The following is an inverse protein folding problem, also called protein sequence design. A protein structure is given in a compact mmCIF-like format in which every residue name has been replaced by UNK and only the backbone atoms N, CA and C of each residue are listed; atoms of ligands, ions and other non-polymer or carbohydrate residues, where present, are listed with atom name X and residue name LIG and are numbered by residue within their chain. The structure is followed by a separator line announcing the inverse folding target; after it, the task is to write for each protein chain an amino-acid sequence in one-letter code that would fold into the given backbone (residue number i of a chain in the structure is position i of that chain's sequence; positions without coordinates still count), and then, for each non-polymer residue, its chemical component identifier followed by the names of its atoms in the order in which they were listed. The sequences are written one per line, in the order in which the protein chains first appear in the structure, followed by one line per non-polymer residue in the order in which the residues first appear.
data_IF_208993180186
#
_entry.id   IF_208993180186
#
_cell.length_a   1.000
_cell.length_b   1.000
_cell.length_c   1.000
_cell.angle_alpha   90.00
_cell.angle_beta   90.00
_cell.angle_gamma   90.00
#
_symmetry.space_group_name_H-M   'P 1'
#
loop_
_entity.id
_entity.type
_entity.pdbx_description
1 polymer ?
#
# COMPACT_ATOMS: atom_id res chain seq x y z
N UNK A 1 27.08 25.10 13.60
CA UNK A 1 26.91 25.28 11.78
C UNK A 1 28.30 24.82 11.03
N UNK A 2 29.28 24.99 11.81
CA UNK A 2 30.66 24.92 10.79
C UNK A 2 30.79 23.25 11.18
N UNK A 3 31.10 22.49 11.60
CA UNK A 3 30.90 21.11 11.80
C UNK A 3 29.87 20.33 10.57
N UNK A 4 28.81 20.61 10.65
CA UNK A 4 27.41 20.18 9.74
C UNK A 4 28.04 20.39 8.06
N UNK A 5 28.37 21.84 8.12
CA UNK A 5 29.08 22.20 6.72
C UNK A 5 30.22 20.73 5.94
N UNK A 6 30.98 20.76 6.92
CA UNK A 6 32.50 19.72 6.51
C UNK A 6 32.24 18.56 6.81
N UNK A 7 31.38 17.96 7.36
CA UNK A 7 30.45 16.35 7.54
C UNK A 7 29.59 16.31 6.10
N UNK A 8 29.01 17.45 5.89
CA UNK A 8 27.95 17.32 4.22
C UNK A 8 29.06 17.20 3.28
N UNK A 9 30.07 17.96 3.21
CA UNK A 9 31.15 18.25 2.17
C UNK A 9 32.09 16.89 2.46
N UNK A 10 32.67 16.25 3.43
CA UNK A 10 33.59 14.79 3.15
C UNK A 10 32.09 13.80 2.53
N UNK A 11 31.34 13.69 3.33
CA UNK A 11 30.28 12.48 2.68
C UNK A 11 29.61 12.81 0.80
N UNK A 12 29.58 14.41 0.33
CA UNK A 12 29.95 14.64 -1.02
C UNK A 12 30.67 14.23 -1.74
N UNK A 13 31.93 14.11 -1.38
CA UNK A 13 33.46 13.79 -1.78
C UNK A 13 33.33 12.29 -1.78
N UNK A 14 33.42 11.61 -0.74
CA UNK A 14 32.82 10.34 -0.89
C UNK A 14 32.05 9.84 -2.09
N UNK A 15 30.73 10.40 -1.93
CA UNK A 15 29.48 10.06 -2.93
C UNK A 15 29.95 10.38 -4.39
N UNK A 16 30.57 11.51 -4.79
CA UNK A 16 31.54 11.63 -6.13
C UNK A 16 32.30 10.45 -6.27
N UNK A 17 33.29 9.75 -5.66
CA UNK A 17 34.18 9.12 -5.53
C UNK A 17 33.44 7.65 -5.87
N UNK A 18 32.65 7.43 -5.06
CA UNK A 18 31.37 6.03 -5.45
C UNK A 18 31.12 6.45 -6.67
N UNK A 19 30.30 7.74 -7.45
CA UNK A 19 29.52 7.46 -8.47
C UNK A 19 30.56 7.51 -9.53
N UNK A 20 32.12 7.86 -9.24
CA UNK A 20 33.26 7.60 -10.36
C UNK A 20 33.09 6.52 -10.45
N UNK A 21 33.82 5.32 -9.64
CA UNK A 21 34.39 4.16 -9.74
C UNK A 21 32.87 3.55 -10.57
N UNK A 22 31.80 4.12 -10.43
CA UNK A 22 30.37 2.76 -11.03
C UNK A 22 30.83 3.21 -12.53
N UNK A 23 29.68 1.85 -13.20
CA UNK A 23 30.08 1.65 -14.85
C UNK A 23 29.27 2.78 -15.35
N UNK A 24 29.34 3.73 -16.31
CA UNK A 24 28.68 4.43 -16.56
C UNK A 24 27.35 4.00 -17.01
N UNK A 25 26.92 3.49 -16.95
CA UNK A 25 25.55 2.96 -17.17
C UNK A 25 24.51 2.83 -15.93
N UNK A 26 25.56 2.43 -14.56
CA UNK A 26 24.75 2.51 -13.08
C UNK A 26 25.02 3.64 -12.76
N UNK A 27 25.43 4.49 -13.35
CA UNK A 27 25.89 5.82 -12.32
C UNK A 27 24.47 6.98 -12.53
N UNK A 28 24.05 6.70 -13.73
CA UNK A 28 22.59 7.37 -14.09
C UNK A 28 21.75 7.24 -12.71
N UNK A 29 21.90 5.59 -12.63
CA UNK A 29 20.82 4.90 -11.55
C UNK A 29 21.20 5.03 -10.14
N UNK A 30 22.50 5.18 -9.71
CA UNK A 30 22.95 5.63 -8.52
C UNK A 30 22.53 6.34 -8.19
N UNK A 31 22.92 8.00 -9.03
CA UNK A 31 22.62 9.43 -8.83
C UNK A 31 21.19 9.52 -8.28
N UNK A 32 19.85 8.92 -9.15
CA UNK A 32 18.66 8.67 -8.69
C UNK A 32 18.45 8.29 -7.84
N UNK A 33 18.99 7.45 -7.15
CA UNK A 33 19.05 6.81 -5.65
C UNK A 33 19.24 7.64 -4.42
N UNK A 34 20.46 8.01 -4.48
CA UNK A 34 21.32 8.53 -3.81
C UNK A 34 20.72 9.99 -3.58
N UNK A 35 21.11 10.98 -4.27
CA UNK A 35 20.90 12.22 -4.58
C UNK A 35 19.65 12.65 -3.39
N UNK A 36 18.49 11.69 -3.43
CA UNK A 36 16.98 12.00 -2.92
C UNK A 36 17.51 11.66 -0.69
N UNK A 37 18.28 10.50 -0.96
CA UNK A 37 18.64 10.51 0.67
C UNK A 37 19.88 11.71 1.23
N UNK A 38 20.14 11.97 0.59
CA UNK A 38 21.46 13.01 0.55
C UNK A 38 21.05 14.41 1.38
N UNK A 39 19.91 15.05 0.29
CA UNK A 39 19.58 16.06 -0.06
C UNK A 39 17.98 15.91 1.41
N UNK A 40 17.37 15.02 1.82
CA UNK A 40 16.50 14.52 2.60
C UNK A 40 16.80 14.85 3.92
N UNK A 41 18.42 14.55 4.21
CA UNK A 41 19.11 14.73 5.47
C UNK A 41 18.72 15.77 6.88
N UNK A 42 18.32 17.20 5.40
CA UNK A 42 17.56 18.18 6.26
C UNK A 42 16.03 18.75 6.49
N UNK A 43 15.34 18.19 5.50
CA UNK A 43 13.62 18.02 5.40
C UNK A 43 13.26 16.06 5.65
N UNK A 44 12.23 16.84 6.15
CA UNK A 44 10.94 15.93 6.17
C UNK A 44 10.28 15.59 4.94
N UNK A 45 9.77 14.65 4.52
CA UNK A 45 8.99 14.43 3.08
C UNK A 45 9.28 14.67 2.37
N UNK A 46 10.01 13.43 1.33
CA UNK A 46 9.49 13.08 -0.05
C UNK A 46 10.00 12.01 -0.63
N UNK A 47 9.19 10.50 -0.26
CA UNK A 47 9.38 9.48 -0.99
C UNK A 47 8.53 9.34 -2.53
N UNK A 48 9.22 10.15 -3.46
CA UNK A 48 8.65 9.51 -4.93
C UNK A 48 9.12 8.06 -4.52
N UNK A 49 8.81 7.30 -5.37
CA UNK A 49 9.12 5.80 -5.23
C UNK A 49 9.02 5.62 -6.49
N UNK A 50 9.68 5.63 -7.84
CA UNK A 50 8.99 5.50 -9.19
C UNK A 50 9.93 3.73 -9.16
N UNK A 51 9.57 2.95 -9.38
CA UNK A 51 9.98 1.74 -10.06
C UNK A 51 9.12 0.89 -10.43
N UNK A 52 8.73 0.27 -11.97
CA UNK A 52 9.10 -0.40 -12.21
C UNK A 52 8.98 -2.34 -11.77
N UNK A 53 7.62 -2.70 -12.03
CA UNK A 53 7.35 -4.01 -12.36
C UNK A 53 8.92 -4.70 -12.30
N UNK A 54 9.29 -5.50 -11.23
CA UNK A 54 9.75 -6.75 -11.56
C UNK A 54 8.90 -8.21 -11.28
N UNK A 55 9.14 -8.80 -12.43
CA UNK A 55 8.45 -10.04 -12.27
C UNK A 55 9.03 -11.20 -10.83
N UNK A 56 8.81 -11.15 -9.54
CA UNK A 56 8.43 -12.08 -8.70
C UNK A 56 7.76 -12.44 -8.44
N UNK A 57 7.51 -14.06 -8.84
CA UNK A 57 6.81 -14.97 -8.29
C UNK A 57 7.51 -15.11 -6.54
N UNK A 58 6.31 -14.69 -5.49
CA UNK A 58 6.44 -14.93 -4.24
C UNK A 58 4.99 -15.00 -3.53
N UNK A 59 4.93 -16.00 -3.17
CA UNK A 59 3.47 -16.59 -2.65
C UNK A 59 3.52 -15.43 -1.31
N UNK A 60 2.63 -14.22 -1.26
CA UNK A 60 2.47 -13.28 -0.26
C UNK A 60 2.71 -14.04 1.15
N UNK A 61 3.67 -14.33 1.56
CA UNK A 61 3.93 -14.77 2.89
C UNK A 61 3.16 -13.28 4.22
N UNK A 62 2.36 -13.69 4.62
CA UNK A 62 2.20 -13.08 5.78
C UNK A 62 3.00 -11.27 6.25
N UNK A 63 2.32 -10.64 4.97
CA UNK A 63 2.90 -9.01 5.18
C UNK A 63 2.11 -8.22 6.34
N UNK A 64 3.15 -7.47 7.61
CA UNK A 64 2.49 -6.68 8.33
C UNK A 64 1.20 -5.33 7.56
N UNK A 65 -0.14 -5.16 8.20
CA UNK A 65 -0.69 -4.36 7.14
C UNK A 65 -0.14 -2.77 6.79
N UNK A 66 0.82 -2.50 7.58
CA UNK A 66 1.94 -1.45 7.15
C UNK A 66 2.49 -1.80 5.99
N UNK A 67 3.37 -2.58 5.54
CA UNK A 67 4.15 -3.31 4.13
C UNK A 67 3.01 -3.40 3.61
N UNK A 68 2.02 -3.86 3.55
CA UNK A 68 1.03 -4.26 2.33
C UNK A 68 0.82 -3.13 2.04
N UNK A 69 0.33 -2.03 2.65
CA UNK A 69 0.35 -1.03 2.17
C UNK A 69 1.04 -0.06 1.40
N UNK A 70 2.14 0.09 2.25
CA UNK A 70 3.34 0.74 1.53
C UNK A 70 3.83 -0.18 -0.10
N UNK A 71 3.03 -0.94 -0.28
CA UNK A 71 3.32 -1.31 -1.95
C UNK A 71 1.97 -0.75 -2.64
N UNK A 72 1.32 -0.44 -2.38
CA UNK A 72 0.07 0.39 -3.06
C UNK A 72 -0.09 1.98 -2.49
N UNK A 73 0.51 2.97 -3.22
CA UNK A 73 0.78 4.48 -3.48
C UNK A 73 -0.91 5.09 -4.00
N UNK A 74 -2.13 5.29 -3.23
CA UNK A 74 -3.34 5.87 -3.81
C UNK A 74 -3.18 7.35 -2.86
N UNK A 75 -3.48 8.30 -3.62
CA UNK A 75 -3.59 9.74 -3.37
C UNK A 75 -5.31 9.98 -2.74
N UNK A 76 -5.93 9.16 -3.53
CA UNK A 76 -7.54 9.14 -3.66
C UNK A 76 -8.24 8.14 -2.27
N UNK A 77 -8.76 9.22 -1.21
CA UNK A 77 -9.27 8.42 -0.16
C UNK A 77 -10.29 7.40 -0.81
N UNK A 78 -11.04 7.36 -1.55
CA UNK A 78 -12.03 6.01 -2.07
C UNK A 78 -11.11 5.30 -2.32
N UNK A 79 -10.14 5.05 -3.38
CA UNK A 79 -9.21 3.97 -3.18
C UNK A 79 -8.50 3.44 -2.45
N UNK A 80 -7.97 4.23 -1.23
CA UNK A 80 -7.82 3.97 0.27
C UNK A 80 -8.53 3.15 0.81
N UNK A 81 -9.94 2.99 0.60
CA UNK A 81 -10.93 2.05 1.13
C UNK A 81 -10.85 0.64 0.57
N UNK A 82 -10.58 0.50 -1.05
CA UNK A 82 -10.96 -0.29 -2.01
C UNK A 82 -8.98 -1.27 -1.38
N UNK A 83 -7.86 -0.26 -1.00
CA UNK A 83 -6.72 -0.93 -0.48
C UNK A 83 -7.21 -1.86 0.86
N UNK A 84 -7.68 -0.73 2.12
CA UNK A 84 -7.82 -1.94 3.65
C UNK A 84 -8.36 -2.71 3.04
N UNK A 85 -9.47 -3.27 1.77
CA UNK A 85 -10.67 -4.02 1.62
C UNK A 85 -9.85 -5.24 1.10
N UNK A 86 -8.76 -4.91 0.36
CA UNK A 86 -7.96 -5.99 -0.22
C UNK A 86 -7.09 -6.12 1.13
N UNK A 87 -6.43 -5.95 1.67
CA UNK A 87 -5.65 -6.29 2.99
C UNK A 87 -6.73 -7.18 3.26
N UNK A 88 -8.05 -6.86 3.84
CA UNK A 88 -8.75 -7.53 4.72
C UNK A 88 -9.18 -8.72 3.81
N UNK A 89 -8.98 -9.06 2.65
CA UNK A 89 -9.51 -10.35 1.68
C UNK A 89 -8.38 -11.27 1.88
N UNK A 90 -7.02 -10.51 1.65
CA UNK A 90 -5.72 -11.08 1.80
C UNK A 90 -5.46 -12.08 2.72
N UNK A 91 -6.47 -11.65 4.17
CA UNK A 91 -6.10 -11.90 5.42
C UNK A 91 -7.61 -13.11 5.54
N UNK A 92 -8.69 -12.74 5.31
CA UNK A 92 -9.62 -13.66 5.70
C UNK A 92 -10.61 -14.19 4.38
N UNK A 93 -10.16 -13.90 3.05
CA UNK A 93 -11.30 -14.24 2.27
C UNK A 93 -12.56 -13.79 1.89
N UNK A 94 -13.41 -14.11 1.54
CA UNK A 94 -14.91 -13.67 1.23
C UNK A 94 -15.31 -14.17 2.61
N UNK A 95 -15.81 -12.68 3.08
CA UNK A 95 -16.15 -12.53 4.57
C UNK A 95 -17.16 -11.40 4.38
N UNK A 96 -18.20 -10.74 5.05
CA UNK A 96 -18.62 -9.72 5.35
C UNK A 96 -18.03 -8.50 6.39
N UNK A 97 -17.63 -8.16 5.78
CA UNK A 97 -16.97 -6.76 6.68
C UNK A 97 -17.74 -5.20 6.96
N UNK A 98 -17.27 -4.56 7.76
CA UNK A 98 -18.54 -3.92 8.02
C UNK A 98 -17.49 -2.37 7.96
N UNK A 99 -18.35 -1.06 8.21
CA UNK A 99 -17.74 -0.04 7.40
C UNK A 99 -17.14 0.74 8.57
N UNK A 100 -17.21 0.50 10.06
CA UNK A 100 -16.50 0.53 11.11
C UNK A 100 -15.33 -0.31 11.18
N UNK A 101 -14.85 -1.25 10.81
CA UNK A 101 -13.79 -2.71 10.76
C UNK A 101 -12.91 -1.52 9.53
N UNK A 102 -13.58 -1.09 8.88
CA UNK A 102 -12.47 -0.62 7.33
C UNK A 102 -12.36 0.90 8.09
N UNK A 103 -12.65 1.37 8.96
CA UNK A 103 -12.47 2.71 9.54
C UNK A 103 -11.76 2.55 10.44
N UNK A 104 -11.38 1.68 11.18
CA UNK A 104 -10.46 1.40 12.25
C UNK A 104 -9.58 1.13 11.86
N UNK A 105 -9.37 -0.02 10.93
CA UNK A 105 -8.25 -0.48 9.68
C UNK A 105 -7.45 0.94 9.22
N UNK A 106 -7.61 1.73 8.66
CA UNK A 106 -7.53 2.81 8.20
C UNK A 106 -6.60 3.98 9.03
N UNK A 107 -7.73 3.82 10.10
CA UNK A 107 -7.15 4.83 11.59
C UNK A 107 -5.84 4.29 11.91
N UNK A 108 -5.64 3.25 12.19
CA UNK A 108 -4.75 2.15 12.82
C UNK A 108 -3.25 2.28 11.54
N UNK A 109 -3.61 2.32 10.32
CA UNK A 109 -2.61 2.56 9.45
C UNK A 109 -2.12 3.79 9.23
N UNK A 110 -3.03 4.88 9.68
CA UNK A 110 -2.23 6.52 9.34
C UNK A 110 -3.05 6.53 8.28
N UNK A 111 -3.75 6.01 7.61
CA UNK A 111 -4.75 6.17 6.14
C UNK A 111 -6.03 7.50 6.14
N UNK A 112 -5.63 8.43 5.07
CA UNK A 112 -6.82 9.05 5.16
C UNK A 112 -8.06 8.16 4.30
N UNK A 113 -9.33 8.18 4.58
CA UNK A 113 -10.14 7.26 3.55
C UNK A 113 -11.51 8.35 3.76
N UNK A 114 -12.48 7.60 2.48
CA UNK A 114 -13.42 8.55 2.35
C UNK A 114 -14.09 8.22 3.74
N UNK A 115 -15.21 9.93 4.10
CA UNK A 115 -16.33 9.62 5.13
C UNK A 115 -17.28 8.71 4.59
N UNK A 116 -17.72 8.49 3.91
CA UNK A 116 -18.68 7.23 3.56
C UNK A 116 -17.93 5.95 2.72
N UNK A 117 -17.55 5.01 3.91
CA UNK A 117 -17.10 4.00 3.47
C UNK A 117 -18.33 3.23 2.74
N UNK A 118 -19.18 3.03 3.47
CA UNK A 118 -20.61 2.50 2.96
C UNK A 118 -20.95 2.59 1.46
N UNK A 119 -20.99 4.32 0.66
CA UNK A 119 -21.16 4.47 -0.61
C UNK A 119 -20.11 4.14 -1.34
N UNK A 120 -19.06 4.44 -0.88
CA UNK A 120 -17.53 4.28 -1.42
C UNK A 120 -17.73 2.61 -2.56
N UNK A 121 -17.91 1.57 -1.00
CA UNK A 121 -18.04 0.39 -1.59
C UNK A 121 -19.30 -0.08 -2.22
N UNK A 122 -20.61 0.99 -2.28
CA UNK A 122 -21.67 0.27 -3.06
C UNK A 122 -21.36 1.06 -4.48
N UNK A 123 -20.96 1.96 -4.52
CA UNK A 123 -20.81 2.83 -5.97
C UNK A 123 -18.97 1.69 -6.67
N UNK A 124 -18.61 1.39 -6.05
CA UNK A 124 -17.43 0.53 -6.80
C UNK A 124 -17.71 -0.50 -7.74
N UNK A 125 -17.66 -0.26 -8.90
CA UNK A 125 -18.15 -1.11 -10.30
C UNK A 125 -16.72 -1.45 -10.58
N UNK A 126 -16.65 -2.68 -11.74
CA UNK A 126 -15.67 -2.95 -12.64
C UNK A 126 -16.24 -3.80 -13.99
N UNK A 127 -16.28 -3.09 -15.25
CA UNK A 127 -17.36 -3.45 -16.34
C UNK A 127 -18.80 -3.59 -15.91
N UNK A 128 -19.62 -2.41 -14.72
CA UNK A 128 -20.50 -2.63 -14.91
C UNK A 128 -21.23 -3.14 -14.06
N UNK A 129 -20.02 -4.05 -12.93
CA UNK A 129 -20.58 -5.09 -12.27
C UNK A 129 -19.68 -4.46 -11.06
N UNK A 130 -21.26 -4.52 -9.84
CA UNK A 130 -20.68 -4.16 -8.18
C UNK A 130 -19.48 -5.49 -8.21
N UNK A 131 -18.60 -4.47 -6.99
CA UNK A 131 -17.29 -5.44 -6.56
C UNK A 131 -17.85 -5.96 -5.24
N UNK A 132 -19.20 -5.16 -4.38
CA UNK A 132 -19.28 -5.71 -3.27
C UNK A 132 -20.57 -5.59 -3.43
N UNK A 133 -21.74 -6.79 -2.52
CA UNK A 133 -22.92 -6.65 -2.50
C UNK A 133 -23.18 -6.77 -0.55
N UNK A 134 -24.58 -6.09 -0.19
CA UNK A 134 -24.52 -6.15 1.39
C UNK A 134 -25.04 -7.55 1.72
N UNK A 135 -24.19 -7.67 2.84
CA UNK A 135 -25.01 -8.90 3.66
C UNK A 135 -24.55 -8.40 5.05
N UNK A 136 -26.27 -8.56 5.28
CA UNK A 136 -26.72 -8.11 7.04
C UNK A 136 -26.07 -6.79 7.37
N UNK A 137 -25.39 -6.46 8.20
CA UNK A 137 -24.89 -5.39 8.02
C UNK A 137 -23.25 -4.99 7.70
N UNK A 138 -22.84 -5.90 7.02
CA UNK A 138 -21.59 -5.48 6.16
C UNK A 138 -22.02 -5.81 5.03
N UNK A 139 -20.85 -5.52 4.09
CA UNK A 139 -20.13 -5.75 2.60
C UNK A 139 -19.43 -6.67 2.35
N UNK A 140 -19.70 -7.88 1.27
CA UNK A 140 -18.71 -8.71 1.35
C UNK A 140 -19.00 -8.71 -0.31
N UNK A 141 -16.86 -9.41 -0.76
CA UNK A 141 -16.88 -9.19 -2.31
C UNK A 141 -18.03 -9.95 -3.12
N UNK A 142 -17.87 -9.62 -4.01
CA UNK A 142 -18.97 -10.54 -5.38
C UNK A 142 -18.22 -11.36 -5.91
N UNK A 143 -18.10 -11.57 -6.79
CA UNK A 143 -17.17 -13.16 -7.38
C UNK A 143 -16.40 -11.83 -8.55
N UNK A 144 -17.08 -10.82 -8.83
CA UNK A 144 -16.12 -9.64 -9.78
C UNK A 144 -15.10 -8.91 -8.94
N UNK A 145 -15.63 -8.62 -7.47
CA UNK A 145 -14.76 -8.41 -6.44
C UNK A 145 -13.83 -8.86 -6.81
N UNK A 146 -13.78 -10.16 -6.53
CA UNK A 146 -12.49 -10.95 -6.21
C UNK A 146 -11.81 -11.05 -7.24
N UNK A 147 -12.21 -11.25 -8.43
CA UNK A 147 -11.58 -11.11 -9.48
C UNK A 147 -10.32 -9.94 -9.41
N UNK A 148 -11.24 -8.84 -9.23
CA UNK A 148 -10.72 -7.18 -8.95
C UNK A 148 -9.39 -7.40 -8.33
N UNK A 149 -9.71 -7.82 -6.84
CA UNK A 149 -9.00 -8.15 -6.17
C UNK A 149 -7.56 -8.81 -6.76
N UNK A 150 -7.75 -9.80 -6.96
CA UNK A 150 -6.09 -10.43 -7.59
C UNK A 150 -5.77 -9.96 -8.61
N UNK A 151 -6.30 -9.65 -9.69
CA UNK A 151 -5.72 -9.00 -10.72
C UNK A 151 -5.12 -7.50 -10.56
N UNK A 152 -6.04 -6.58 -9.54
CA UNK A 152 -5.20 -5.41 -9.31
C UNK A 152 -4.53 -5.20 -8.36
N UNK A 153 -4.86 -5.76 -7.61
CA UNK A 153 -3.68 -6.02 -6.04
C UNK A 153 -2.91 -7.27 -6.08
N UNK A 154 -2.80 -8.17 -7.04
CA UNK A 154 -2.09 -9.37 -6.97
C UNK A 154 -2.33 -10.50 -5.93
N UNK A 155 -3.02 -9.99 -4.98
CA UNK A 155 -3.32 -10.56 -3.65
C UNK A 155 -4.25 -12.44 -4.05
N UNK A 156 -3.86 -13.19 -2.94
CA UNK A 156 -4.37 -14.09 -2.76
C UNK A 156 -5.58 -14.31 -1.74
N UNK A 157 -6.52 -15.17 -2.18
CA UNK A 157 -7.38 -14.95 -1.23
C UNK A 157 -7.00 -15.68 0.51
N UNK A 158 -6.92 -15.20 1.55
CA UNK A 158 -7.08 -15.62 2.71
C UNK A 158 -8.15 -16.72 3.12
N UNK A 159 -7.41 -17.22 4.36
CA UNK A 159 -8.05 -18.56 4.89
C UNK A 159 -8.12 -18.25 6.43
N UNK A 160 -7.95 -17.13 6.48
CA UNK A 160 -7.46 -17.14 8.22
C UNK A 160 -9.66 -17.00 8.52
N UNK A 161 -9.89 -18.02 9.65
CA UNK A 161 -11.12 -17.91 10.03
C UNK A 161 -11.35 -16.53 11.54
N UNK A 162 -11.93 -15.77 11.22
CA UNK A 162 -12.44 -15.21 12.27
C UNK A 162 -13.77 -15.40 13.01
N UNK A 163 -13.23 -16.17 14.25
CA UNK A 163 -14.04 -16.17 15.16
C UNK A 163 -15.80 -15.33 15.41
N UNK A 164 -16.20 -15.88 14.18
CA UNK A 164 -17.78 -15.21 14.18
C UNK A 164 -18.64 -15.09 15.51
N UNK A 165 -17.76 -13.74 16.39
CA UNK A 165 -19.57 -13.71 17.34
C UNK A 165 -20.76 -13.36 16.57
N UNK A 166 -21.43 -14.23 16.52
CA UNK A 166 -22.41 -14.40 16.30
C UNK A 166 -23.11 -14.59 17.56
N UNK A 167 -23.55 -13.41 17.84
CA UNK A 167 -24.29 -13.13 18.73
C UNK A 167 -25.89 -14.10 18.31
N UNK A 168 -25.92 -15.09 18.68
CA UNK A 168 -27.44 -15.54 18.99
C UNK A 168 -28.84 -14.41 20.06
N UNK A 169 -29.29 -13.68 19.25
CA UNK A 169 -30.25 -13.06 19.75
C UNK A 169 -31.22 -13.98 19.44
#
# INVERSE_FOLDING_TARGET
MKNQIEEAKKSFEELNEFIKSLDPLLKEKAIEILLPQYLSKNNVETQIVTKEISSADNGMTKLNLEEFLLQYNHDKPSDNVLLITAWLYSQFGTYPMTTNEISELANKAGLTIAKRVDMTLKVATREGKPLFRKVGKGMELTLAGEAFMKEFYKIKKGNKQRLNEVQKS
#
